data_IF_671283590805
#
_entry.id   IF_671283590805
#
_cell.length_a   1.000
_cell.length_b   1.000
_cell.length_c   1.000
_cell.angle_alpha   90.00
_cell.angle_beta   90.00
_cell.angle_gamma   90.00
#
_symmetry.space_group_name_H-M   'P 1'
#
loop_
_entity.id
_entity.type
_entity.pdbx_description
1 polymer ?
#
# COMPACT_ATOMS: atom_id res chain seq x y z
N UNK A 1 5.00 -6.47 -46.91
CA UNK A 1 4.28 -5.94 -46.17
C UNK A 1 3.49 -6.63 -44.93
N UNK A 2 4.88 -6.94 -44.52
CA UNK A 2 3.92 -8.11 -43.06
C UNK A 2 3.69 -6.84 -41.87
N UNK A 3 2.88 -7.01 -41.92
CA UNK A 3 2.34 -6.07 -40.14
C UNK A 3 3.01 -6.86 -39.17
N UNK A 4 4.07 -6.47 -38.92
CA UNK A 4 5.42 -6.83 -37.54
C UNK A 4 4.11 -6.62 -36.50
N UNK A 5 3.78 -7.79 -35.57
CA UNK A 5 2.99 -7.87 -34.90
C UNK A 5 4.21 -7.49 -33.75
N UNK A 6 4.53 -6.01 -33.45
CA UNK A 6 4.97 -5.42 -31.86
C UNK A 6 3.86 -5.97 -31.30
N UNK A 7 3.73 -7.13 -30.62
CA UNK A 7 2.95 -7.53 -29.60
C UNK A 7 4.48 -7.48 -28.30
N UNK A 8 3.46 -6.66 -27.77
CA UNK A 8 4.17 -6.70 -26.47
C UNK A 8 4.23 -7.59 -25.40
N UNK A 9 4.70 -8.49 -25.88
CA UNK A 9 4.91 -9.31 -24.93
C UNK A 9 5.44 -9.70 -23.87
N UNK A 10 4.53 -9.18 -22.53
CA UNK A 10 5.41 -9.88 -21.44
C UNK A 10 5.43 -11.24 -20.83
N UNK A 11 6.51 -11.60 -20.02
CA UNK A 11 6.84 -12.91 -19.66
C UNK A 11 5.29 -13.08 -18.81
N UNK A 12 4.64 -14.23 -18.59
CA UNK A 12 3.39 -14.82 -17.99
C UNK A 12 3.79 -14.81 -16.51
N UNK A 13 5.00 -14.67 -16.25
CA UNK A 13 5.94 -14.88 -14.98
C UNK A 13 5.69 -13.68 -14.32
N UNK A 14 6.01 -12.67 -15.11
CA UNK A 14 5.84 -11.51 -14.55
C UNK A 14 4.70 -10.63 -14.66
N UNK A 15 3.43 -11.11 -15.43
CA UNK A 15 2.05 -10.61 -14.99
C UNK A 15 1.39 -11.05 -14.08
N UNK A 16 2.23 -12.60 -13.92
CA UNK A 16 1.16 -13.27 -12.74
C UNK A 16 2.04 -12.36 -11.40
N UNK A 17 2.94 -12.17 -11.19
CA UNK A 17 4.07 -11.29 -10.20
C UNK A 17 2.83 -9.94 -9.66
N UNK A 18 2.83 -9.52 -11.26
CA UNK A 18 2.43 -7.92 -10.70
C UNK A 18 0.96 -8.59 -10.82
N UNK A 19 0.03 -9.16 -10.89
CA UNK A 19 -1.20 -9.45 -10.77
C UNK A 19 -1.55 -9.83 -9.06
N UNK A 20 -0.33 -10.49 -8.64
CA UNK A 20 -0.06 -10.84 -7.18
C UNK A 20 -0.15 -9.79 -6.53
N UNK A 21 1.02 -8.95 -6.53
CA UNK A 21 1.53 -7.75 -6.10
C UNK A 21 -0.34 -6.45 -6.04
N UNK A 22 -0.74 -6.39 -7.25
CA UNK A 22 -1.75 -5.51 -7.48
C UNK A 22 -2.92 -5.86 -6.44
N UNK A 23 -3.04 -7.25 -6.04
CA UNK A 23 -4.21 -7.57 -5.23
C UNK A 23 -3.71 -7.23 -3.75
N UNK A 24 -2.00 -7.93 -3.95
CA UNK A 24 -1.84 -7.34 -2.23
C UNK A 24 -1.42 -6.23 -2.14
N UNK A 25 -1.76 -4.87 -2.95
CA UNK A 25 -1.80 -3.76 -2.49
C UNK A 25 -3.30 -3.41 -1.92
N UNK A 26 -4.13 -3.25 -2.83
CA UNK A 26 -5.36 -3.29 -2.37
C UNK A 26 -6.03 -4.21 -1.39
N UNK A 27 -5.35 -5.32 -1.03
CA UNK A 27 -5.73 -5.47 0.60
C UNK A 27 -5.15 -4.79 1.60
N UNK A 28 -3.82 -4.30 1.14
CA UNK A 28 -3.78 -3.15 1.92
C UNK A 28 -3.87 -1.71 2.00
N UNK A 29 -4.81 -1.57 1.07
CA UNK A 29 -5.32 -0.03 1.02
C UNK A 29 -6.45 -0.04 1.93
N UNK A 30 -7.19 -1.55 1.71
CA UNK A 30 -8.43 -1.64 2.58
C UNK A 30 -8.39 -2.29 4.40
N UNK A 31 -7.01 -2.26 4.16
CA UNK A 31 -6.47 -2.58 6.15
C UNK A 31 -6.42 -1.19 6.67
N UNK A 32 -5.43 -0.26 5.88
CA UNK A 32 -5.40 0.92 6.78
C UNK A 32 -6.61 1.61 6.56
N UNK A 33 -7.72 1.76 5.55
CA UNK A 33 -9.16 2.25 5.57
C UNK A 33 -9.82 1.82 6.77
N UNK A 34 -9.52 0.50 7.08
CA UNK A 34 -10.17 -0.38 8.40
C UNK A 34 -9.61 0.84 9.71
N UNK A 35 -8.08 0.51 9.66
CA UNK A 35 -6.96 1.36 10.71
C UNK A 35 -7.56 2.53 11.00
N UNK A 36 -7.48 3.67 9.91
CA UNK A 36 -8.44 5.19 10.04
C UNK A 36 -9.54 5.34 10.63
N UNK A 37 -10.49 4.10 10.13
CA UNK A 37 -11.40 3.90 10.88
C UNK A 37 -11.97 3.93 11.83
N UNK A 38 -11.05 3.03 12.49
CA UNK A 38 -11.01 2.50 14.10
C UNK A 38 -10.31 3.74 14.55
N UNK A 39 -9.47 4.66 14.35
CA UNK A 39 -9.11 5.49 15.18
C UNK A 39 -9.98 6.74 15.40
N UNK A 40 -11.20 6.89 14.03
CA UNK A 40 -12.21 8.10 13.89
C UNK A 40 -11.62 9.28 13.31
N UNK A 41 -10.40 9.10 12.48
CA UNK A 41 -10.23 10.08 11.77
C UNK A 41 -11.24 10.36 10.44
N UNK A 42 -12.03 10.09 10.02
CA UNK A 42 -13.01 10.01 8.75
C UNK A 42 -14.61 10.05 10.08
N UNK A 43 -14.73 11.80 10.02
CA UNK A 43 -16.31 12.05 10.41
C UNK A 43 -16.50 12.70 9.23
N UNK A 44 -16.06 12.88 8.16
CA UNK A 44 -17.15 13.29 7.00
C UNK A 44 -16.82 11.97 6.00
N UNK A 45 -17.74 12.26 4.96
CA UNK A 45 -18.00 10.67 4.05
C UNK A 45 -17.16 11.48 2.79
N UNK A 46 -16.28 11.95 2.87
CA UNK A 46 -15.63 12.19 1.31
C UNK A 46 -14.59 10.51 1.49
N UNK A 47 -14.49 10.17 0.01
CA UNK A 47 -14.31 8.66 -0.32
C UNK A 47 -12.63 8.33 0.22
N UNK A 48 -12.95 7.65 0.68
CA UNK A 48 -11.74 7.16 1.17
C UNK A 48 -10.61 6.69 0.68
N UNK A 49 -9.08 7.14 0.38
CA UNK A 49 -8.51 6.79 -1.18
C UNK A 49 -7.19 6.41 0.08
N UNK A 50 -6.71 5.18 -0.75
CA UNK A 50 -5.43 4.74 -0.25
C UNK A 50 -4.46 6.19 0.17
N UNK A 51 -4.39 6.92 -0.47
CA UNK A 51 -3.27 8.03 -0.01
C UNK A 51 -3.62 8.85 1.11
N UNK A 52 -5.26 9.80 1.25
CA UNK A 52 -5.65 10.01 2.47
C UNK A 52 -5.96 9.18 3.63
N UNK A 53 -5.78 7.84 3.49
CA UNK A 53 -5.85 6.94 4.73
C UNK A 53 -4.28 6.84 4.76
N UNK A 54 -3.05 7.01 4.15
CA UNK A 54 -2.08 6.70 4.79
C UNK A 54 -1.76 8.04 5.41
N UNK A 55 -1.60 9.19 4.97
CA UNK A 55 -1.81 10.70 5.31
C UNK A 55 -2.15 11.03 6.70
N UNK A 56 -3.71 10.47 7.02
CA UNK A 56 -4.20 10.15 7.98
C UNK A 56 -3.95 9.70 9.05
N UNK A 57 -3.05 8.30 8.83
CA UNK A 57 -1.48 7.40 9.81
C UNK A 57 -0.45 8.08 10.18
N UNK A 58 -0.33 8.19 8.90
CA UNK A 58 1.29 8.93 8.71
C UNK A 58 1.58 10.03 9.57
N UNK A 59 0.06 11.36 9.36
CA UNK A 59 0.27 12.47 9.92
C UNK A 59 -0.13 12.75 11.70
N UNK A 60 -1.22 13.31 11.56
CA UNK A 60 -1.75 13.74 13.10
C UNK A 60 -3.40 13.29 13.52
N UNK A 61 -3.09 12.14 13.64
CA UNK A 61 -4.04 11.09 14.59
C UNK A 61 -5.13 11.89 15.57
N UNK A 62 -6.20 11.65 15.11
CA UNK A 62 -7.00 12.07 16.05
C UNK A 62 -6.67 11.81 17.93
N UNK A 63 -7.56 12.39 18.30
CA UNK A 63 -7.69 12.21 19.97
C UNK A 63 -8.27 11.14 20.50
N UNK A 64 -7.69 10.25 20.79
CA UNK A 64 -8.39 9.06 21.88
C UNK A 64 -7.50 7.79 21.96
N UNK A 65 -7.87 6.44 22.80
CA UNK A 65 -7.00 5.40 23.29
C UNK A 65 -6.89 4.86 22.18
N UNK A 66 -7.48 4.70 21.21
CA UNK A 66 -6.89 3.90 19.74
C UNK A 66 -6.04 4.74 19.42
N UNK A 67 -5.98 6.05 18.87
CA UNK A 67 -5.12 6.48 18.10
C UNK A 67 -3.95 6.97 19.21
N UNK A 68 -4.13 6.84 20.13
CA UNK A 68 -2.42 6.97 21.25
C UNK A 68 -1.65 5.48 21.10
N UNK A 69 -2.66 4.21 21.17
CA UNK A 69 -2.37 3.13 21.37
C UNK A 69 -1.62 2.71 19.99
N UNK A 70 -2.08 3.12 18.25
CA UNK A 70 -0.86 3.55 17.31
C UNK A 70 -0.03 4.52 17.59
N UNK A 71 0.24 5.45 18.21
CA UNK A 71 0.90 6.55 18.21
C UNK A 71 1.97 5.84 18.78
N UNK A 72 1.69 5.08 19.97
CA UNK A 72 3.09 4.57 20.96
C UNK A 72 3.59 3.48 19.72
N UNK A 73 3.42 2.95 18.90
CA UNK A 73 4.03 1.33 18.47
C UNK A 73 4.58 2.38 17.07
N UNK A 74 3.94 3.32 16.40
CA UNK A 74 4.57 3.94 15.20
C UNK A 74 5.12 4.71 15.22
N UNK A 75 6.72 4.19 14.68
CA UNK A 75 8.13 5.19 14.81
C UNK A 75 8.15 5.91 13.41
N UNK A 76 8.85 6.58 13.11
CA UNK A 76 9.59 7.71 12.02
C UNK A 76 9.63 6.56 11.08
N UNK A 77 10.18 5.66 11.10
CA UNK A 77 10.63 4.68 9.98
C UNK A 77 9.86 4.04 9.44
N UNK A 78 8.08 3.70 10.81
CA UNK A 78 7.65 3.10 9.97
C UNK A 78 6.70 4.05 9.26
N UNK A 79 6.83 5.54 9.66
CA UNK A 79 5.76 6.43 9.11
C UNK A 79 6.45 6.79 7.58
N UNK A 80 8.18 6.66 7.52
CA UNK A 80 8.47 6.43 6.45
C UNK A 80 8.20 5.72 5.29
N UNK A 81 8.43 4.34 5.41
CA UNK A 81 8.37 3.19 4.99
C UNK A 81 6.90 3.57 4.58
N UNK A 82 5.50 3.63 5.23
CA UNK A 82 3.97 3.42 4.18
C UNK A 82 4.35 4.93 3.80
N UNK A 83 4.82 5.93 3.94
CA UNK A 83 4.79 6.95 2.92
C UNK A 83 5.89 6.58 1.86
N UNK A 84 6.60 5.79 1.57
CA UNK A 84 7.19 5.21 0.26
C UNK A 84 6.09 4.41 -0.54
N UNK A 85 5.22 3.62 0.06
CA UNK A 85 4.27 2.95 -0.52
C UNK A 85 3.12 3.99 -1.25
N UNK A 86 2.76 4.90 -1.48
CA UNK A 86 2.60 6.22 -2.38
C UNK A 86 2.61 5.63 -4.10
N UNK A 87 4.19 6.04 -3.98
CA UNK A 87 4.09 5.57 -5.53
C UNK A 87 4.44 4.59 -6.04
N UNK A 88 4.41 3.49 -5.14
CA UNK A 88 4.46 2.22 -5.49
C UNK A 88 2.80 1.43 -5.44
N UNK A 89 1.86 1.88 -4.74
CA UNK A 89 0.61 1.79 -5.25
C UNK A 89 0.37 2.60 -6.43
N UNK A 90 0.57 3.79 -7.03
CA UNK A 90 0.12 4.34 -8.03
C UNK A 90 0.77 3.68 -8.99
N UNK A 91 1.74 3.02 -9.26
CA UNK A 91 2.47 2.27 -9.93
C UNK A 91 1.95 1.11 -10.29
N UNK A 92 1.64 0.09 -9.45
CA UNK A 92 0.77 -1.14 -9.67
C UNK A 92 -0.63 -1.14 -9.74
N UNK A 93 -1.20 0.27 -9.53
CA UNK A 93 -3.08 0.35 -10.16
C UNK A 93 -3.41 0.80 -11.35
N UNK A 94 -2.14 2.18 -11.41
CA UNK A 94 -2.30 2.75 -12.48
C UNK A 94 -1.49 2.75 -14.08
N UNK A 95 -0.03 2.90 -13.41
CA UNK A 95 1.37 3.07 -14.70
C UNK A 95 1.54 2.25 -14.81
N UNK A 96 1.97 0.58 -14.26
CA UNK A 96 2.44 -0.25 -14.62
C UNK A 96 3.14 -0.45 -16.22
N UNK A 97 1.99 -0.91 -17.04
CA UNK A 97 1.78 -1.15 -18.57
C UNK A 97 2.62 0.03 -19.17
N UNK A 98 2.10 1.60 -18.59
CA UNK A 98 2.20 2.49 -19.42
C UNK A 98 3.88 2.98 -18.88
N UNK A 99 4.56 2.78 -17.75
CA UNK A 99 5.71 3.29 -17.47
C UNK A 99 7.17 2.01 -18.01
N UNK A 100 6.66 0.62 -18.21
CA UNK A 100 7.28 -0.24 -18.81
C UNK A 100 6.70 -0.98 -19.82
N UNK A 101 6.52 -0.86 -20.80
CA UNK A 101 5.70 -0.80 -22.25
C UNK A 101 6.73 -2.02 -22.35
N UNK A 102 8.18 -2.20 -22.95
CA UNK A 102 8.26 -3.55 -23.46
C UNK A 102 9.63 -3.92 -22.74
N UNK A 103 9.99 -3.44 -21.67
CA UNK A 103 11.19 -3.40 -20.50
C UNK A 103 10.71 -4.70 -19.59
N UNK A 104 11.24 -5.77 -19.70
CA UNK A 104 11.02 -6.83 -18.73
C UNK A 104 11.52 -6.73 -17.65
N UNK A 105 13.07 -6.47 -17.85
CA UNK A 105 13.79 -6.61 -16.85
C UNK A 105 13.76 -5.48 -15.93
N UNK A 106 13.30 -4.14 -16.16
CA UNK A 106 13.00 -3.26 -15.36
C UNK A 106 11.75 -3.39 -14.75
N UNK A 107 10.87 -4.16 -15.34
CA UNK A 107 9.58 -4.64 -14.73
C UNK A 107 10.23 -5.32 -13.33
N UNK A 108 10.61 -6.02 -13.90
CA UNK A 108 10.91 -7.24 -12.66
C UNK A 108 11.56 -6.20 -11.77
N UNK A 109 12.64 -5.73 -11.56
CA UNK A 109 13.10 -5.12 -10.69
C UNK A 109 12.41 -4.55 -10.23
N UNK A 110 11.41 -3.09 -10.52
CA UNK A 110 10.09 -2.77 -9.94
C UNK A 110 9.33 -3.81 -9.32
N UNK A 111 9.24 -4.70 -9.34
CA UNK A 111 8.07 -5.30 -9.31
C UNK A 111 8.99 -6.35 -7.47
N UNK A 112 10.27 -6.50 -7.85
CA UNK A 112 11.17 -6.94 -6.38
C UNK A 112 10.79 -5.78 -5.62
N UNK A 113 11.65 -4.98 -5.78
CA UNK A 113 11.25 -3.69 -5.14
C UNK A 113 9.80 -3.14 -4.48
N UNK A 114 8.75 -3.15 -5.12
CA UNK A 114 7.58 -3.14 -4.72
C UNK A 114 7.21 -4.27 -3.83
N UNK A 115 7.28 -5.31 -4.09
CA UNK A 115 7.23 -6.67 -2.98
C UNK A 115 7.92 -6.31 -1.46
N UNK A 116 9.05 -5.80 -1.69
CA UNK A 116 9.95 -5.81 -0.09
C UNK A 116 8.81 -4.74 0.36
N UNK A 117 8.48 -3.12 -0.23
CA UNK A 117 7.96 -2.94 0.39
C UNK A 117 6.72 -2.74 1.04
N UNK A 118 5.68 -3.70 0.11
CA UNK A 118 4.66 -3.99 0.55
C UNK A 118 4.94 -5.06 2.27
N UNK A 119 5.62 -5.94 1.80
CA UNK A 119 6.02 -6.89 2.98
C UNK A 119 6.02 -5.84 4.08
N UNK A 120 6.90 -4.83 4.03
CA UNK A 120 7.35 -4.17 5.55
C UNK A 120 5.93 -3.19 5.93
N UNK A 121 5.34 -2.77 5.37
CA UNK A 121 4.23 -2.47 4.87
C UNK A 121 2.98 -3.02 5.83
N UNK A 122 2.89 -4.40 5.13
CA UNK A 122 2.26 -5.62 5.65
C UNK A 122 2.57 -6.14 7.26
N UNK A 123 3.98 -5.80 7.70
CA UNK A 123 4.11 -5.71 9.32
C UNK A 123 3.99 -4.84 9.85
N UNK A 124 4.03 -3.39 9.65
CA UNK A 124 3.82 -2.03 10.03
C UNK A 124 2.23 -2.54 10.37
N UNK A 125 1.27 -2.42 9.55
CA UNK A 125 -0.21 -2.53 9.73
C UNK A 125 -0.66 -3.71 10.16
N UNK A 126 0.01 -4.91 10.54
CA UNK A 126 -0.35 -5.63 11.53
C UNK A 126 0.18 -5.50 12.94
N UNK A 127 1.25 -5.18 13.22
CA UNK A 127 1.71 -4.85 14.73
C UNK A 127 0.69 -3.39 14.52
N UNK A 128 -0.14 -2.63 13.90
CA UNK A 128 -0.67 -1.39 14.74
C UNK A 128 -2.44 -1.95 14.87
N UNK A 129 -2.64 -3.25 14.25
CA UNK A 129 -3.96 -3.41 14.59
C UNK A 129 -4.04 -4.32 15.73
N UNK A 130 -2.50 -5.47 15.71
CA UNK A 130 -2.33 -5.64 17.61
C UNK A 130 -2.30 -5.16 18.68
N UNK A 131 -1.98 -3.04 18.45
CA UNK A 131 -2.48 -2.69 19.34
C UNK A 131 -3.14 -2.13 19.65
N UNK A 132 -4.48 -1.93 18.39
CA UNK A 132 -5.53 -1.66 18.51
C UNK A 132 -6.41 -3.03 19.32
N UNK A 133 -6.12 -3.91 19.07
CA UNK A 133 -6.60 -5.25 19.67
C UNK A 133 -6.40 -5.26 21.31
N UNK A 134 -5.37 -4.54 21.64
CA UNK A 134 -5.10 -4.32 23.31
C UNK A 134 -6.09 -3.64 23.74
N UNK A 135 -6.80 -2.19 23.30
CA UNK A 135 -7.65 -1.67 23.87
C UNK A 135 -8.71 -1.97 23.80
N UNK A 136 -8.95 -3.29 23.06
CA UNK A 136 -10.91 -3.02 23.59
C UNK A 136 -10.39 -4.21 24.66
N UNK A 137 -9.17 -4.53 25.29
CA UNK A 137 -9.66 -5.96 26.01
C UNK A 137 -9.10 -5.31 27.36
N UNK A 138 -9.47 -3.67 27.66
CA UNK A 138 -8.82 -3.11 28.94
C UNK A 138 -10.32 -2.46 29.43
#
# INVERSE_FOLDING_TARGET
MAAESNGNVWEDSTLCVFAGLARDSQCLARDLSVLVTSVGVHDDFDSPSFHSDLDALTGILASGAAAQAIRDVLTDDDRAVLRDMKPVYTLLAHRFFLDFQSDDDAARSALASARVLLDQCRAIVSRLFAALGSVDNT
#
